data_IF_841104506990
#
_entry.id   IF_841104506990
#
_cell.length_a   1.000
_cell.length_b   1.000
_cell.length_c   1.000
_cell.angle_alpha   90.00
_cell.angle_beta   90.00
_cell.angle_gamma   90.00
#
_symmetry.space_group_name_H-M   'P 1'
#
loop_
_entity.id
_entity.type
_entity.pdbx_description
1 polymer ?
#
# COMPACT_ATOMS: atom_id res chain seq x y z
N UNK A 1 -28.27 -4.07 -3.08
CA UNK A 1 -27.22 -4.69 -3.30
C UNK A 1 -27.05 -4.73 -4.83
N UNK A 2 -27.92 -4.23 -6.09
CA UNK A 2 -27.63 -4.01 -7.03
C UNK A 2 -27.50 -2.51 -6.76
N UNK A 3 -27.89 -1.33 -5.71
CA UNK A 3 -27.65 0.25 -6.01
C UNK A 3 -26.22 0.18 -5.88
N UNK A 4 -25.59 -0.56 -4.61
CA UNK A 4 -24.63 -0.40 -4.07
C UNK A 4 -23.11 -0.63 -5.18
N UNK A 5 -23.44 -1.32 -6.02
CA UNK A 5 -22.58 -2.36 -7.27
C UNK A 5 -22.61 -1.61 -8.05
N UNK A 6 -24.24 -0.62 -8.52
CA UNK A 6 -24.36 0.20 -9.89
C UNK A 6 -23.28 1.40 -9.37
N UNK A 7 -23.54 2.20 -7.58
CA UNK A 7 -22.57 2.82 -7.56
C UNK A 7 -21.41 3.31 -7.59
N UNK A 8 -20.78 1.69 -7.12
CA UNK A 8 -18.88 1.32 -7.33
C UNK A 8 -18.79 1.76 -8.63
N UNK A 9 -19.40 0.73 -9.98
CA UNK A 9 -19.62 0.60 -11.03
C UNK A 9 -19.05 1.80 -11.69
N UNK A 10 -20.29 2.95 -11.17
CA UNK A 10 -19.79 4.84 -11.64
C UNK A 10 -18.60 5.05 -11.48
N UNK A 11 -18.49 5.20 -9.79
CA UNK A 11 -17.56 5.93 -8.90
C UNK A 11 -15.85 4.91 -9.88
N UNK A 12 -16.12 4.34 -10.36
CA UNK A 12 -15.10 3.06 -10.67
C UNK A 12 -14.80 3.75 -12.04
N UNK A 13 -15.59 4.48 -13.19
CA UNK A 13 -15.67 4.75 -14.44
C UNK A 13 -15.05 6.16 -14.05
N UNK A 14 -15.36 7.10 -13.40
CA UNK A 14 -15.19 8.39 -12.74
C UNK A 14 -13.55 8.64 -12.77
N UNK A 15 -13.35 7.93 -11.57
CA UNK A 15 -12.02 7.43 -11.56
C UNK A 15 -10.78 7.40 -12.79
N UNK A 16 -11.56 6.23 -13.38
CA UNK A 16 -10.80 5.69 -14.56
C UNK A 16 -10.20 7.27 -15.89
N UNK A 17 -11.22 7.53 -15.83
CA UNK A 17 -11.67 8.85 -16.62
C UNK A 17 -10.53 9.87 -15.86
N UNK A 18 -10.44 10.12 -14.68
CA UNK A 18 -9.02 11.35 -14.19
C UNK A 18 -7.88 10.70 -14.23
N UNK A 19 -7.64 9.46 -13.89
CA UNK A 19 -6.04 8.28 -14.35
C UNK A 19 -5.82 8.83 -15.63
N UNK A 20 -7.10 8.62 -16.57
CA UNK A 20 -6.49 8.76 -17.93
C UNK A 20 -6.65 10.19 -18.12
N UNK A 21 -7.26 11.50 -18.59
CA UNK A 21 -7.30 13.16 -18.00
C UNK A 21 -5.20 12.67 -17.34
N UNK A 22 -5.28 12.47 -16.49
CA UNK A 22 -3.90 13.20 -15.81
C UNK A 22 -2.78 12.53 -16.45
N UNK A 23 -2.86 11.05 -17.19
CA UNK A 23 -1.66 10.82 -17.92
C UNK A 23 -1.68 11.31 -19.74
N UNK A 24 -2.73 11.99 -19.93
CA UNK A 24 -2.63 12.64 -20.95
C UNK A 24 -1.99 14.11 -20.69
N UNK A 25 -1.51 14.22 -19.34
CA UNK A 25 -1.18 15.35 -18.78
C UNK A 25 -0.08 15.39 -18.13
N UNK A 26 0.59 14.15 -18.95
CA UNK A 26 2.01 13.85 -18.31
C UNK A 26 2.54 13.87 -16.96
N UNK A 27 1.22 13.79 -16.27
CA UNK A 27 0.97 14.08 -14.71
C UNK A 27 1.97 13.04 -14.14
N UNK A 28 2.85 13.66 -13.13
CA UNK A 28 4.19 12.93 -12.42
C UNK A 28 3.64 13.50 -10.53
N UNK A 29 3.60 12.76 -9.94
CA UNK A 29 3.89 13.14 -8.41
C UNK A 29 4.13 11.84 -7.59
N UNK A 30 5.65 12.03 -7.04
CA UNK A 30 6.19 11.01 -5.83
C UNK A 30 5.01 11.78 -4.72
N UNK A 31 4.82 10.56 -3.85
CA UNK A 31 4.07 11.07 -2.74
C UNK A 31 5.31 10.81 -1.56
N UNK A 32 5.47 11.77 -0.56
CA UNK A 32 6.36 11.87 0.25
C UNK A 32 5.67 11.36 1.59
N UNK A 33 6.63 11.55 2.65
CA UNK A 33 6.21 11.39 4.38
C UNK A 33 5.16 11.66 4.66
N UNK A 34 4.01 11.51 5.39
CA UNK A 34 2.73 12.24 5.91
C UNK A 34 3.69 13.61 6.78
N UNK A 35 4.70 13.70 7.21
CA UNK A 35 4.84 15.00 8.00
C UNK A 35 5.61 15.48 7.14
N UNK A 36 6.63 15.19 6.03
CA UNK A 36 7.21 16.16 5.05
C UNK A 36 5.60 17.03 4.02
N UNK A 37 4.76 16.00 3.91
CA UNK A 37 3.27 16.44 2.98
C UNK A 37 2.75 17.59 4.15
N UNK A 38 2.85 17.34 5.30
CA UNK A 38 2.24 18.35 6.07
C UNK A 38 3.34 19.92 6.26
N UNK A 39 4.30 19.95 6.92
CA UNK A 39 4.82 20.91 6.23
C UNK A 39 4.99 21.55 5.44
N UNK A 40 4.56 20.98 4.06
CA UNK A 40 4.84 21.48 2.64
C UNK A 40 3.10 22.49 2.82
N UNK A 41 1.97 21.28 3.28
CA UNK A 41 1.09 22.48 3.00
C UNK A 41 1.17 23.41 4.00
N UNK A 42 1.46 23.40 5.10
CA UNK A 42 1.33 24.61 6.22
C UNK A 42 2.29 25.51 4.94
N UNK A 43 3.17 25.41 4.26
CA UNK A 43 4.28 26.74 3.50
C UNK A 43 3.10 27.33 2.51
N UNK A 44 2.29 26.36 1.75
CA UNK A 44 1.39 26.64 0.79
C UNK A 44 -0.01 27.07 1.33
N UNK A 45 -0.54 27.50 2.28
CA UNK A 45 -1.52 27.58 3.39
C UNK A 45 -1.64 29.11 3.14
N UNK A 46 -0.75 30.03 2.40
CA UNK A 46 -0.88 31.48 2.71
C UNK A 46 -0.74 31.61 1.09
N UNK A 47 -0.77 30.68 0.21
CA UNK A 47 -0.71 30.72 -0.85
C UNK A 47 -2.25 31.01 -1.65
N UNK A 48 -3.16 31.89 -1.31
CA UNK A 48 -5.00 32.00 -1.34
C UNK A 48 -5.16 32.69 -2.63
N UNK A 49 -4.35 33.00 -3.68
CA UNK A 49 -4.70 33.56 -4.92
C UNK A 49 -4.17 33.33 -5.99
N UNK A 50 -2.87 31.94 -5.99
CA UNK A 50 -2.26 31.10 -6.78
C UNK A 50 -3.78 30.12 -7.50
N UNK A 51 -3.87 30.00 -9.06
CA UNK A 51 -4.17 29.10 -9.86
C UNK A 51 -3.87 27.44 -9.16
N UNK A 52 -4.44 26.74 -9.53
CA UNK A 52 -3.92 24.99 -8.89
C UNK A 52 -3.63 24.70 -10.02
N UNK A 53 -2.29 23.73 -9.87
CA UNK A 53 -1.78 23.27 -10.80
C UNK A 53 -2.44 21.21 -10.47
N UNK A 54 -2.42 20.63 -11.68
CA UNK A 54 -3.00 18.86 -11.27
C UNK A 54 -2.42 18.50 -9.85
N UNK A 55 -1.05 19.12 -10.05
CA UNK A 55 -0.19 18.21 -9.12
C UNK A 55 -0.73 19.08 -7.46
N UNK A 56 -1.36 20.34 -7.02
CA UNK A 56 -1.83 20.64 -6.26
C UNK A 56 -2.89 20.16 -6.00
N UNK A 57 -3.85 19.68 -6.55
CA UNK A 57 -4.94 19.44 -6.56
C UNK A 57 -4.87 17.68 -5.85
N UNK A 58 -4.03 17.17 -6.86
CA UNK A 58 -4.17 15.17 -7.13
C UNK A 58 -2.86 14.94 -6.50
N UNK A 59 -2.01 15.50 -5.76
CA UNK A 59 -1.04 15.29 -5.44
C UNK A 59 -0.67 16.06 -4.27
N UNK A 60 -0.53 16.96 -3.67
CA UNK A 60 -0.69 17.80 -2.36
C UNK A 60 -2.33 17.87 -1.85
N UNK A 61 -2.95 17.64 -2.71
CA UNK A 61 -4.11 17.85 -1.79
C UNK A 61 -4.46 18.97 -1.68
N UNK A 62 -4.55 19.84 -2.02
CA UNK A 62 -4.53 21.47 -1.67
C UNK A 62 -6.40 21.71 -2.26
N UNK A 63 -7.12 22.68 -1.67
CA UNK A 63 -7.94 23.13 -1.84
C UNK A 63 -7.92 24.02 -3.20
N UNK A 64 -8.92 23.92 -4.14
CA UNK A 64 -9.08 24.65 -5.41
C UNK A 64 -10.37 24.95 -6.10
N UNK A 65 -10.56 25.94 -6.67
CA UNK A 65 -11.54 26.65 -7.33
C UNK A 65 -11.98 25.83 -8.50
N UNK A 66 -13.33 25.60 -8.95
CA UNK A 66 -13.71 25.42 -10.19
C UNK A 66 -13.07 25.21 -11.49
N UNK A 67 -12.73 26.61 -11.38
CA UNK A 67 -12.26 27.05 -12.89
C UNK A 67 -10.63 26.64 -12.56
N UNK A 68 -10.10 25.62 -11.68
CA UNK A 68 -8.87 24.93 -11.87
C UNK A 68 -8.87 24.40 -12.69
N UNK A 69 -9.93 23.22 -13.02
CA UNK A 69 -10.24 22.04 -13.38
C UNK A 69 -10.61 22.17 -15.09
N UNK A 70 -10.48 21.06 -15.71
CA UNK A 70 -11.25 21.54 -17.08
C UNK A 70 -13.18 21.01 -16.41
N UNK A 71 -13.81 21.44 -17.29
CA UNK A 71 -15.15 21.62 -16.92
C UNK A 71 -16.02 20.34 -16.69
N UNK A 72 -15.59 19.47 -17.98
CA UNK A 72 -16.16 17.87 -17.77
C UNK A 72 -15.29 17.60 -16.52
N UNK A 73 -14.36 16.95 -16.14
CA UNK A 73 -13.76 16.45 -15.13
C UNK A 73 -14.40 16.85 -14.32
N UNK A 74 -14.15 18.05 -14.02
CA UNK A 74 -14.96 18.61 -12.46
C UNK A 74 -16.29 18.38 -12.08
N UNK A 75 -17.52 18.31 -13.22
CA UNK A 75 -18.42 18.24 -13.38
C UNK A 75 -18.74 16.57 -12.97
N UNK A 76 -17.71 15.59 -13.39
CA UNK A 76 -17.75 14.47 -13.67
C UNK A 76 -17.28 14.17 -12.05
N UNK A 77 -16.19 14.56 -11.16
CA UNK A 77 -15.62 14.56 -9.83
C UNK A 77 -16.45 14.85 -8.99
N UNK A 78 -17.52 15.57 -9.25
CA UNK A 78 -18.73 16.16 -8.29
C UNK A 78 -20.49 15.64 -8.34
N UNK A 79 -20.13 14.99 -9.46
CA UNK A 79 -21.56 14.72 -9.71
C UNK A 79 -21.32 12.48 -9.00
N UNK A 80 -20.22 12.04 -8.50
CA UNK A 80 -19.77 11.11 -8.54
C UNK A 80 -19.14 11.23 -6.85
N UNK A 81 -19.35 12.18 -6.44
CA UNK A 81 -18.96 12.49 -4.80
C UNK A 81 -17.22 12.28 -4.21
N UNK A 82 -16.28 13.12 -5.53
CA UNK A 82 -15.22 12.21 -4.91
C UNK A 82 -14.80 14.00 -4.92
N UNK A 83 -15.29 15.14 -4.65
CA UNK A 83 -15.04 16.45 -4.84
C UNK A 83 -15.85 16.87 -3.19
N UNK A 84 -15.42 16.72 -2.15
CA UNK A 84 -15.76 17.72 -0.97
C UNK A 84 -15.62 19.00 -1.04
N UNK A 85 -17.13 19.74 -0.60
CA UNK A 85 -16.92 21.49 -1.11
C UNK A 85 -16.25 22.02 0.72
N UNK A 86 -15.60 23.07 0.57
CA UNK A 86 -15.73 23.67 1.92
C UNK A 86 -15.86 25.02 1.58
N UNK A 87 -16.72 26.33 1.78
CA UNK A 87 -16.95 27.12 1.88
C UNK A 87 -17.13 27.23 -0.02
N UNK A 88 -16.30 28.01 -0.88
CA UNK A 88 -16.26 28.65 -1.92
C UNK A 88 -15.34 27.09 -2.58
N UNK A 89 -14.31 26.71 -1.81
CA UNK A 89 -13.53 25.48 -2.74
C UNK A 89 -13.79 23.90 -2.24
N UNK A 90 -13.09 23.40 -3.38
CA UNK A 90 -13.50 21.93 -3.49
C UNK A 90 -12.05 21.36 -3.58
N UNK A 91 -12.50 20.04 -2.88
CA UNK A 91 -11.03 19.49 -2.13
C UNK A 91 -11.23 18.00 -2.70
N UNK A 92 -10.36 17.07 -2.86
CA UNK A 92 -10.03 16.19 -4.07
C UNK A 92 -10.54 15.15 -2.92
N UNK A 93 -11.21 13.99 -2.90
CA UNK A 93 -11.27 12.94 -2.07
C UNK A 93 -10.13 11.67 -2.61
N UNK A 94 -9.80 11.93 -3.28
CA UNK A 94 -8.84 11.17 -3.85
C UNK A 94 -6.82 11.90 -4.30
N UNK A 95 -6.30 11.10 -3.54
CA UNK A 95 -4.57 11.37 -4.64
C UNK A 95 -4.31 10.74 -5.63
N UNK A 96 -3.47 10.97 -6.45
CA UNK A 96 -2.73 10.47 -7.34
C UNK A 96 -1.36 10.71 -7.20
N UNK A 97 -0.70 8.66 -7.24
CA UNK A 97 0.69 9.00 -7.29
C UNK A 97 1.43 8.53 -8.59
N UNK A 98 2.49 8.60 -8.86
CA UNK A 98 3.05 8.26 -10.12
C UNK A 98 4.19 7.17 -9.26
N UNK A 99 4.72 5.79 -10.54
CA UNK A 99 5.65 4.90 -10.09
C UNK A 99 5.59 4.19 -11.49
N UNK A 100 6.68 4.39 -11.70
CA UNK A 100 7.32 3.35 -13.11
C UNK A 100 6.43 3.75 -14.22
N UNK A 101 6.11 5.30 -14.53
CA UNK A 101 5.44 5.37 -15.55
C UNK A 101 3.70 5.31 -15.48
N UNK A 102 3.25 4.24 -14.56
CA UNK A 102 1.60 4.17 -14.07
C UNK A 102 1.56 5.08 -12.90
N UNK A 103 0.33 5.56 -12.85
CA UNK A 103 -0.55 6.18 -11.90
C UNK A 103 -1.33 5.45 -10.76
N UNK A 104 -1.37 5.77 -9.87
CA UNK A 104 -2.08 5.16 -8.82
C UNK A 104 -3.05 5.95 -8.28
N UNK A 105 -4.16 5.99 -7.84
CA UNK A 105 -5.28 6.12 -6.82
C UNK A 105 -5.05 5.80 -5.76
N UNK A 106 -4.84 6.89 -4.62
CA UNK A 106 -4.98 6.36 -3.07
C UNK A 106 -6.12 7.46 -2.49
N UNK A 107 -6.24 7.41 -0.86
CA UNK A 107 -6.69 8.43 -0.03
C UNK A 107 -6.11 9.26 0.21
N UNK A 108 -6.92 10.80 0.09
CA UNK A 108 -6.96 11.89 0.41
C UNK A 108 -6.21 12.02 1.72
N UNK A 109 -5.12 13.47 1.59
CA UNK A 109 -4.82 13.79 2.56
C UNK A 109 -5.24 14.39 3.76
N UNK A 110 -5.90 14.92 4.84
CA UNK A 110 -4.83 13.47 5.77
C UNK A 110 -5.40 12.07 5.91
N UNK A 111 -4.99 11.43 5.95
CA UNK A 111 -5.02 10.10 6.12
C UNK A 111 -6.18 9.68 7.59
N UNK A 112 -6.85 10.06 7.65
CA UNK A 112 -7.59 10.29 9.26
C UNK A 112 -8.54 9.21 9.37
N UNK A 113 -9.23 8.68 8.16
CA UNK A 113 -10.02 7.71 7.71
C UNK A 113 -9.59 6.42 8.36
N UNK A 114 -10.67 5.52 8.99
CA UNK A 114 -10.38 4.19 9.47
C UNK A 114 -9.68 3.23 7.96
N UNK A 115 -10.71 3.37 7.07
CA UNK A 115 -10.58 2.81 6.11
C UNK A 115 -9.57 3.43 4.68
N UNK A 116 -8.38 4.20 5.28
CA UNK A 116 -7.95 4.95 4.29
C UNK A 116 -6.92 4.14 3.51
N UNK A 117 -6.88 4.05 2.37
CA UNK A 117 -5.63 3.49 1.37
C UNK A 117 -4.45 4.61 1.40
N UNK A 118 -3.59 3.58 1.90
CA UNK A 118 -2.20 4.52 2.15
C UNK A 118 -1.33 4.26 0.66
N UNK A 119 -0.35 5.14 0.04
CA UNK A 119 0.93 4.89 -0.96
C UNK A 119 1.51 6.00 -0.58
N UNK A 120 2.86 5.29 -0.28
CA UNK A 120 3.98 6.38 0.17
C UNK A 120 5.33 5.68 0.01
N UNK A 121 6.25 6.36 1.24
CA UNK A 121 7.44 5.78 0.51
C UNK A 121 8.13 3.95 0.90
N UNK A 122 7.33 4.12 1.53
CA UNK A 122 7.04 2.37 2.16
C UNK A 122 6.92 1.61 0.52
N UNK A 123 6.18 2.13 0.25
CA UNK A 123 5.49 1.46 -1.43
C UNK A 123 6.61 1.54 -2.46
N UNK A 124 7.30 2.51 -2.47
CA UNK A 124 8.68 2.62 -3.22
C UNK A 124 9.70 1.86 -2.58
N UNK A 125 9.97 1.86 -1.58
CA UNK A 125 11.23 0.88 -1.26
C UNK A 125 10.76 -0.16 -1.00
N UNK A 126 9.36 -1.21 -1.14
CA UNK A 126 8.68 -2.60 -0.96
C UNK A 126 9.10 -2.73 -2.55
N UNK A 127 8.76 -1.99 -3.46
CA UNK A 127 9.07 -2.58 -4.87
C UNK A 127 10.25 -3.16 -5.28
N UNK A 128 11.10 -1.43 -4.90
CA UNK A 128 12.07 -1.76 -5.32
C UNK A 128 13.13 -3.15 -4.89
N UNK A 129 13.04 -3.42 -3.26
CA UNK A 129 13.62 -4.72 -3.26
C UNK A 129 13.22 -6.01 -3.41
N UNK A 130 11.80 -5.89 -3.62
CA UNK A 130 11.20 -7.59 -4.15
C UNK A 130 11.27 -7.48 -5.78
N UNK A 131 11.57 -6.40 -6.43
CA UNK A 131 12.01 -6.24 -8.17
C UNK A 131 13.44 -6.82 -7.99
N UNK A 132 14.52 -6.64 -6.73
CA UNK A 132 15.58 -6.82 -7.12
C UNK A 132 15.90 -8.69 -6.46
N UNK A 133 14.59 -9.12 -5.69
CA UNK A 133 14.72 -10.47 -5.35
C UNK A 133 13.86 -11.06 -6.08
N UNK A 134 13.24 -10.66 -7.05
CA UNK A 134 12.59 -11.52 -7.91
C UNK A 134 13.51 -11.50 -9.07
N UNK A 135 14.26 -10.27 -9.67
CA UNK A 135 15.37 -10.55 -10.59
C UNK A 135 16.69 -12.16 -9.93
N UNK A 136 16.80 -12.00 -9.13
CA UNK A 136 17.58 -12.98 -8.44
C UNK A 136 17.01 -14.25 -8.31
N UNK A 137 15.76 -14.78 -8.59
CA UNK A 137 15.21 -16.38 -8.94
C UNK A 137 15.41 -16.78 -10.13
N UNK A 138 16.26 -17.98 -10.01
CA UNK A 138 15.77 -19.12 -11.42
C UNK A 138 15.04 -19.47 -11.84
N UNK A 139 14.00 -19.38 -11.57
CA UNK A 139 12.70 -19.88 -11.89
C UNK A 139 11.54 -18.65 -11.71
N UNK A 140 10.81 -18.77 -13.16
CA UNK A 140 9.39 -17.47 -12.13
C UNK A 140 8.16 -18.30 -11.54
N UNK A 141 7.64 -17.39 -10.60
CA UNK A 141 6.68 -18.10 -9.87
C UNK A 141 5.45 -17.80 -11.43
N UNK A 142 4.34 -18.98 -10.85
CA UNK A 142 3.30 -18.91 -11.62
C UNK A 142 1.99 -18.55 -10.81
N UNK A 143 1.80 -18.97 -9.68
CA UNK A 143 0.67 -18.73 -8.55
C UNK A 143 1.60 -17.75 -7.37
N UNK A 144 0.78 -16.32 -7.47
CA UNK A 144 0.90 -15.59 -7.01
C UNK A 144 0.25 -14.76 -6.01
N UNK A 145 0.51 -14.52 -4.50
CA UNK A 145 -0.69 -13.34 -3.86
C UNK A 145 0.33 -12.21 -3.09
N UNK A 146 -0.68 -11.02 -3.27
CA UNK A 146 0.02 -10.03 -1.99
C UNK A 146 -0.97 -10.02 -1.66
N UNK A 147 -0.43 -9.69 -0.18
CA UNK A 147 -1.30 -9.59 0.92
C UNK A 147 -1.34 -8.58 1.11
N UNK A 148 -2.42 -8.03 1.74
CA UNK A 148 -2.79 -6.33 2.55
C UNK A 148 -2.39 -5.06 1.30
N UNK A 149 -2.80 -5.59 0.03
CA UNK A 149 -2.75 -5.05 -0.99
C UNK A 149 -2.80 -3.69 -1.48
N UNK A 150 -3.47 -3.04 -0.75
CA UNK A 150 -3.37 -1.59 -0.56
C UNK A 150 -3.69 -1.29 -1.91
N UNK A 151 -3.38 0.16 -2.27
CA UNK A 151 -3.54 -0.15 -4.14
C UNK A 151 -2.95 -0.62 -5.44
N UNK A 152 -3.07 -2.07 -4.87
CA UNK A 152 -2.07 -3.06 -5.99
C UNK A 152 -0.34 -2.98 -6.67
N UNK A 153 -0.33 -1.28 -6.22
CA UNK A 153 1.11 -0.89 -6.72
C UNK A 153 2.06 -2.06 -6.82
N UNK A 154 2.66 -2.73 -5.75
CA UNK A 154 3.32 -3.78 -5.93
C UNK A 154 3.21 -4.90 -7.07
N UNK A 155 2.28 -5.37 -7.20
CA UNK A 155 1.11 -6.64 -7.83
C UNK A 155 1.67 -5.83 -9.52
N UNK A 156 1.05 -4.74 -9.26
CA UNK A 156 0.90 -3.90 -11.03
C UNK A 156 2.66 -4.10 -11.34
N UNK A 157 3.30 -3.19 -10.03
CA UNK A 157 4.65 -3.55 -11.18
C UNK A 157 5.40 -4.71 -11.17
N UNK A 158 5.11 -5.76 -10.23
CA UNK A 158 5.75 -7.29 -10.46
C UNK A 158 5.45 -7.67 -12.14
N UNK A 159 3.43 -7.60 -12.09
CA UNK A 159 3.35 -8.15 -13.18
C UNK A 159 3.87 -7.36 -14.66
N UNK A 160 3.84 -5.78 -14.96
CA UNK A 160 4.92 -5.23 -16.13
C UNK A 160 6.50 -5.80 -15.97
N UNK A 161 6.98 -6.23 -14.95
CA UNK A 161 8.30 -6.56 -15.42
C UNK A 161 8.43 -7.65 -15.01
N UNK A 162 7.94 -9.13 -14.52
CA UNK A 162 8.33 -10.38 -14.45
C UNK A 162 6.93 -11.25 -15.36
N UNK A 163 6.71 -10.86 -16.56
CA UNK A 163 5.72 -11.14 -17.05
C UNK A 163 4.91 -12.84 -17.59
N UNK A 164 5.81 -13.44 -16.73
CA UNK A 164 6.10 -15.02 -16.88
C UNK A 164 4.85 -15.32 -15.35
N UNK A 165 4.54 -14.52 -14.48
CA UNK A 165 3.46 -14.49 -13.52
C UNK A 165 1.90 -15.17 -13.96
N UNK A 166 1.31 -16.06 -14.10
CA UNK A 166 0.04 -16.49 -14.80
C UNK A 166 -1.15 -16.29 -14.13
N UNK A 167 -0.81 -16.31 -12.68
CA UNK A 167 -2.10 -16.07 -12.10
C UNK A 167 -1.93 -15.56 -10.60
N UNK A 168 -1.85 -14.01 -10.60
CA UNK A 168 -1.79 -13.20 -9.36
C UNK A 168 -2.97 -12.63 -8.59
N UNK A 169 -3.31 -12.75 -7.31
CA UNK A 169 -3.90 -12.50 -6.39
C UNK A 169 -4.07 -11.48 -5.47
N UNK A 170 -4.60 -10.29 -5.55
CA UNK A 170 -4.02 -9.23 -4.76
C UNK A 170 -5.36 -9.57 -3.37
N UNK A 171 -4.87 -9.37 -2.14
CA UNK A 171 -5.91 -9.39 -0.82
C UNK A 171 -5.90 -7.96 -0.23
N UNK A 172 -6.86 -8.00 0.33
CA UNK A 172 -7.06 -7.16 1.59
C UNK A 172 -8.32 -7.34 2.56
N UNK A 173 -7.87 -7.00 3.52
CA UNK A 173 -9.21 -6.52 4.36
C UNK A 173 -10.32 -5.57 3.96
N UNK A 174 -9.63 -4.62 3.40
CA UNK A 174 -10.74 -3.12 3.60
C UNK A 174 -11.39 -2.94 2.27
N UNK A 175 -12.70 -3.08 1.83
CA UNK A 175 -13.13 -3.28 0.50
C UNK A 175 -12.83 -1.86 0.04
N UNK A 176 -12.35 -0.33 0.37
CA UNK A 176 -12.12 0.58 -0.33
C UNK A 176 -10.54 0.40 -0.76
N UNK A 177 -9.70 -0.30 -0.24
CA UNK A 177 -8.38 -1.01 -1.21
C UNK A 177 -8.53 -1.67 -2.03
N UNK A 178 -9.49 -2.54 -1.73
CA UNK A 178 -10.15 -3.74 -3.20
C UNK A 178 -10.84 -3.00 -4.28
N UNK A 179 -11.43 -1.64 -4.34
CA UNK A 179 -11.96 -1.19 -4.87
C UNK A 179 -10.73 -0.01 -5.70
N UNK A 180 -9.90 0.49 -5.20
CA UNK A 180 -8.89 1.27 -5.57
C UNK A 180 -7.78 0.56 -6.55
N UNK A 181 -7.33 -0.72 -5.83
CA UNK A 181 -6.60 -2.20 -6.49
C UNK A 181 -7.14 -2.36 -8.18
N UNK A 182 -8.71 -2.69 -7.90
CA UNK A 182 -9.70 -3.14 -8.96
C UNK A 182 -9.50 -1.66 -10.09
N UNK A 183 -9.72 -0.66 -9.49
CA UNK A 183 -8.97 0.52 -10.82
C UNK A 183 -7.73 0.84 -11.22
N UNK A 184 -6.63 0.66 -10.33
CA UNK A 184 -5.50 0.83 -10.77
C UNK A 184 -4.90 -0.30 -11.56
N UNK A 185 -5.58 -1.63 -11.36
CA UNK A 185 -5.28 -2.89 -12.40
C UNK A 185 -6.04 -2.74 -13.63
N UNK A 186 -7.05 -1.64 -13.64
CA UNK A 186 -8.18 -2.05 -14.75
C UNK A 186 -7.41 -0.60 -15.45
N UNK A 187 -6.52 -0.08 -14.78
CA UNK A 187 -6.15 1.29 -15.70
C UNK A 187 -4.57 0.76 -16.19
N UNK A 188 -4.47 0.03 -15.56
CA UNK A 188 -2.87 -1.22 -16.49
C UNK A 188 -3.31 -1.86 -17.42
N UNK A 189 -4.57 -2.42 -17.65
CA UNK A 189 -5.06 -3.11 -18.32
C UNK A 189 -4.55 -4.17 -17.96
N UNK A 190 -3.86 -5.14 -16.57
CA UNK A 190 -3.89 -6.09 -16.10
C UNK A 190 -4.58 -6.86 -15.34
N UNK A 191 -5.52 -7.54 -16.13
CA UNK A 191 -6.89 -8.23 -15.88
C UNK A 191 -6.38 -9.70 -15.38
N UNK A 192 -5.43 -10.01 -15.33
CA UNK A 192 -5.16 -11.27 -14.64
C UNK A 192 -4.60 -11.05 -13.17
N UNK A 193 -4.81 -9.98 -12.63
CA UNK A 193 -4.57 -9.86 -11.62
C UNK A 193 -5.79 -9.46 -10.77
N UNK A 194 -6.48 -10.08 -9.76
CA UNK A 194 -7.62 -10.61 -9.10
C UNK A 194 -7.42 -9.75 -7.95
N UNK A 195 -8.49 -9.10 -7.05
CA UNK A 195 -8.80 -8.74 -6.12
C UNK A 195 -9.74 -9.50 -5.52
N UNK A 196 -8.99 -10.21 -3.87
CA UNK A 196 -9.93 -11.17 -3.15
C UNK A 196 -10.31 -10.40 -1.53
N UNK A 197 -11.47 -10.01 -1.25
CA UNK A 197 -11.29 -9.83 0.45
C UNK A 197 -11.58 -11.06 1.21
N UNK A 198 -10.29 -10.58 2.07
CA UNK A 198 -9.81 -11.75 2.44
C UNK A 198 -8.81 -11.21 4.07
N UNK A 199 -9.76 -11.82 5.39
CA UNK A 199 -9.15 -11.71 6.29
C UNK A 199 -8.10 -12.72 6.40
N UNK A 200 -6.33 -12.37 6.13
CA UNK A 200 -5.56 -12.94 5.36
C UNK A 200 -5.62 -14.13 4.55
N UNK A 201 -5.26 -15.59 5.10
CA UNK A 201 -5.30 -16.17 3.91
C UNK A 201 -6.93 -16.98 3.87
N UNK A 202 -7.91 -16.44 4.95
CA UNK A 202 -9.15 -17.24 5.10
C UNK A 202 -10.02 -17.37 3.69
N UNK A 203 -9.96 -16.30 2.80
CA UNK A 203 -11.03 -16.37 1.25
C UNK A 203 -10.00 -16.61 0.26
N UNK A 204 -8.78 -17.44 0.51
CA UNK A 204 -7.91 -17.66 -0.57
C UNK A 204 -7.71 -19.23 -0.38
N UNK A 205 -8.21 -19.71 -1.55
CA UNK A 205 -7.94 -21.20 -1.70
C UNK A 205 -6.30 -21.66 -2.39
N UNK A 206 -6.25 -23.15 -2.20
CA UNK A 206 -5.21 -23.95 -2.39
C UNK A 206 -3.43 -22.76 -1.96
N UNK A 207 -2.86 -23.19 -2.61
CA UNK A 207 -1.32 -22.78 -1.88
C UNK A 207 -0.61 -21.96 -3.66
N UNK A 208 0.81 -21.59 -2.60
CA UNK A 208 1.14 -20.07 -3.95
C UNK A 208 2.48 -20.55 -3.80
N UNK A 209 3.04 -20.02 -5.33
CA UNK A 209 4.63 -20.18 -5.46
C UNK A 209 5.20 -18.68 -5.20
N UNK A 210 4.57 -17.97 -4.40
CA UNK A 210 5.29 -16.81 -4.04
C UNK A 210 4.32 -15.98 -3.18
N UNK A 211 4.54 -15.37 -1.99
CA UNK A 211 3.66 -14.88 -1.24
C UNK A 211 4.00 -13.20 -0.56
N UNK A 212 4.41 -12.44 -1.11
CA UNK A 212 4.34 -10.79 -0.71
C UNK A 212 3.82 -10.24 -0.11
N UNK A 213 3.79 -9.51 0.49
CA UNK A 213 3.38 -8.37 1.82
C UNK A 213 4.11 -7.24 2.12
N UNK A 214 3.52 -6.09 2.46
CA UNK A 214 3.63 -4.78 2.74
C UNK A 214 2.89 -4.65 3.65
N UNK A 215 2.87 -5.42 4.79
CA UNK A 215 1.20 -5.22 5.97
C UNK A 215 1.67 -3.88 6.46
N UNK A 216 0.45 -3.26 7.49
CA UNK A 216 0.41 -2.10 8.74
C UNK A 216 1.55 -3.00 9.54
N UNK A 217 2.39 -2.07 10.14
CA UNK A 217 3.21 -2.13 10.94
C UNK A 217 3.51 -1.50 11.94
N UNK A 218 2.71 -0.86 12.03
CA UNK A 218 2.71 0.56 13.43
C UNK A 218 1.45 0.25 14.41
N UNK A 219 1.79 0.95 15.82
CA UNK A 219 0.66 0.78 16.79
C UNK A 219 -0.08 2.14 16.47
N UNK A 220 -1.04 2.23 15.98
CA UNK A 220 -1.85 3.37 15.79
C UNK A 220 -3.03 3.36 16.85
N UNK A 221 -2.98 4.05 17.48
CA UNK A 221 -4.35 4.17 18.69
C UNK A 221 -5.71 4.27 18.20
N UNK A 222 -6.35 5.22 17.18
CA UNK A 222 -7.03 5.03 16.07
C UNK A 222 -7.52 3.43 15.18
N UNK A 223 -6.30 2.27 15.64
CA UNK A 223 -6.35 1.63 14.78
C UNK A 223 -6.66 1.00 13.48
N UNK A 224 -6.02 2.23 12.52
CA UNK A 224 -6.76 2.62 11.52
C UNK A 224 -6.15 1.44 10.22
N UNK A 225 -7.07 0.74 9.12
CA UNK A 225 -6.28 -0.60 8.84
C UNK A 225 -5.06 -0.52 7.97
N UNK A 226 -5.13 0.33 7.47
CA UNK A 226 -3.23 0.35 6.68
C UNK A 226 -2.32 0.74 7.54
N UNK A 227 -2.32 0.77 8.82
CA UNK A 227 -1.58 1.33 10.30
C UNK A 227 -1.33 0.94 10.79
N UNK A 228 -2.30 -0.07 11.49
CA UNK A 228 -2.01 -0.46 12.92
C UNK A 228 -1.64 -2.03 12.64
N UNK A 229 -0.65 -2.55 12.85
CA UNK A 229 -0.11 -3.66 12.92
C UNK A 229 -0.28 -4.80 13.72
N UNK A 230 -0.75 -4.48 14.90
CA UNK A 230 -1.27 -5.23 16.37
C UNK A 230 -0.59 -4.65 17.53
N UNK A 231 -0.29 -5.35 18.82
CA UNK A 231 0.22 -4.24 19.76
C UNK A 231 1.17 -5.26 20.24
N UNK A 232 1.00 -6.53 20.59
CA UNK A 232 1.88 -7.79 21.29
C UNK A 232 3.74 -7.88 20.64
N UNK A 233 3.42 -7.41 19.12
CA UNK A 233 5.13 -7.19 18.95
C UNK A 233 4.84 -5.71 18.56
N UNK A 234 4.79 -4.65 19.22
CA UNK A 234 5.09 -3.18 19.11
C UNK A 234 4.86 -3.20 17.62
N UNK A 235 3.21 -3.72 16.85
CA UNK A 235 3.44 -3.00 15.53
C UNK A 235 3.43 -4.36 14.41
N UNK A 236 4.14 -5.45 14.91
CA UNK A 236 4.19 -6.13 14.20
C UNK A 236 3.40 -7.39 14.33
N UNK A 237 2.42 -7.77 14.77
CA UNK A 237 1.41 -8.98 15.39
C UNK A 237 1.18 -9.33 13.80
N UNK A 238 0.74 -8.79 12.70
CA UNK A 238 0.14 -9.00 11.24
C UNK A 238 1.34 -9.37 10.91
N UNK A 239 2.44 -9.01 10.80
CA UNK A 239 3.75 -9.30 10.11
C UNK A 239 4.07 -10.61 10.66
N UNK A 240 3.90 -11.01 11.64
CA UNK A 240 3.86 -12.44 12.49
C UNK A 240 3.27 -13.46 11.89
N UNK A 241 1.72 -13.11 11.65
CA UNK A 241 0.84 -13.60 11.64
C UNK A 241 0.82 -14.17 9.95
N UNK A 242 0.80 -13.12 9.09
CA UNK A 242 1.02 -13.22 7.55
C UNK A 242 2.41 -14.83 7.36
N UNK A 243 3.60 -14.20 8.18
CA UNK A 243 4.80 -15.49 7.94
C UNK A 243 3.90 -16.94 8.44
N UNK A 244 3.26 -16.92 10.17
CA UNK A 244 2.85 -18.00 10.32
C UNK A 244 1.84 -18.49 9.32
N UNK A 245 1.14 -17.92 8.96
CA UNK A 245 -0.10 -18.90 8.41
C UNK A 245 0.30 -18.88 6.76
N UNK A 246 1.45 -17.83 6.12
CA UNK A 246 1.72 -18.05 5.00
C UNK A 246 2.72 -19.18 4.35
N UNK A 247 3.45 -19.73 5.27
CA UNK A 247 4.25 -21.13 5.56
C UNK A 247 3.50 -22.22 5.78
N UNK A 248 2.43 -22.35 5.80
CA UNK A 248 1.20 -23.35 5.47
C UNK A 248 0.67 -23.33 3.73
N UNK A 249 1.01 -22.62 3.60
CA UNK A 249 0.12 -21.85 2.22
C UNK A 249 1.24 -21.93 0.63
N UNK A 250 2.46 -21.87 1.10
CA UNK A 250 3.53 -22.33 0.15
C UNK A 250 4.21 -23.72 -0.09
N UNK A 251 3.84 -23.75 -1.66
CA UNK A 251 4.04 -24.86 -2.20
C UNK A 251 5.64 -25.73 -1.97
N UNK A 252 5.75 -26.39 -2.27
CA UNK A 252 7.26 -26.84 -2.51
C UNK A 252 8.01 -26.31 -3.32
N UNK A 253 9.28 -25.82 -3.01
CA UNK A 253 9.99 -24.64 -3.59
C UNK A 253 9.18 -22.95 -3.66
N UNK A 254 8.42 -23.05 -2.77
CA UNK A 254 7.60 -21.85 -2.74
C UNK A 254 8.46 -20.52 -2.33
N UNK A 255 7.81 -19.51 -2.29
CA UNK A 255 8.82 -18.17 -1.13
C UNK A 255 7.61 -17.45 -0.56
N UNK A 256 7.98 -16.73 0.19
CA UNK A 256 7.12 -15.31 0.82
C UNK A 256 8.50 -14.45 1.20
N UNK A 257 8.36 -13.29 0.81
CA UNK A 257 9.18 -12.19 0.66
C UNK A 257 7.89 -11.16 1.76
N UNK A 258 8.37 -10.53 2.79
CA UNK A 258 7.90 -9.66 4.16
C UNK A 258 8.57 -8.42 4.37
N UNK A 259 8.65 -7.44 3.61
CA UNK A 259 8.47 -6.07 4.46
C UNK A 259 7.91 -5.40 5.45
N UNK A 260 8.70 -5.38 6.78
CA UNK A 260 7.63 -4.82 7.50
C UNK A 260 8.95 -3.59 8.50
N UNK A 261 8.18 -2.59 9.29
CA UNK A 261 8.57 -1.92 10.20
C UNK A 261 8.98 -2.81 11.36
N UNK A 262 9.86 -3.04 12.05
CA UNK A 262 10.49 -3.44 13.25
C UNK A 262 10.76 -2.77 14.73
N UNK A 263 10.50 -2.64 15.47
CA UNK A 263 11.05 -2.02 16.72
C UNK A 263 11.98 -2.73 17.32
N UNK A 264 13.32 -1.64 18.02
CA UNK A 264 14.52 -2.09 18.30
C UNK A 264 13.75 -1.34 19.87
N UNK A 265 14.46 -2.05 21.06
CA UNK A 265 14.40 -1.83 22.55
C UNK A 265 16.13 -2.07 22.66
N UNK A 266 16.59 -1.67 24.56
CA UNK A 266 17.54 -2.22 25.05
C UNK A 266 17.71 -3.44 25.04
N UNK A 267 16.35 -4.05 24.72
CA UNK A 267 16.44 -5.48 25.20
C UNK A 267 16.27 -6.47 23.99
N UNK A 268 16.55 -5.47 22.80
CA UNK A 268 17.06 -5.72 21.48
C UNK A 268 15.33 -6.10 20.35
N UNK A 269 15.62 -6.78 19.48
CA UNK A 269 14.03 -6.83 18.57
C UNK A 269 13.32 -8.20 18.71
N UNK A 270 12.40 -7.73 19.63
CA UNK A 270 11.39 -8.76 20.00
C UNK A 270 10.58 -9.49 18.68
N UNK A 271 10.29 -9.03 17.61
CA UNK A 271 10.04 -9.48 16.64
C UNK A 271 11.15 -10.56 15.94
N UNK A 272 11.83 -10.23 15.76
CA UNK A 272 13.11 -11.53 15.47
C UNK A 272 13.52 -12.18 16.45
N UNK A 273 12.89 -12.11 17.24
CA UNK A 273 13.52 -13.29 18.71
C UNK A 273 12.07 -13.86 18.52
N UNK A 274 10.56 -13.89 18.37
CA UNK A 274 9.84 -14.80 17.94
C UNK A 274 10.07 -15.20 16.27
N UNK A 275 10.13 -14.43 15.72
CA UNK A 275 10.48 -15.17 13.98
C UNK A 275 11.31 -16.31 14.30
N UNK A 276 12.52 -16.37 14.88
CA UNK A 276 13.82 -17.36 14.94
C UNK A 276 13.26 -18.28 15.56
N UNK A 277 12.04 -18.06 16.73
CA UNK A 277 11.62 -19.35 17.53
C UNK A 277 10.54 -20.26 16.20
N UNK A 278 9.98 -19.52 15.64
CA UNK A 278 8.80 -20.01 14.93
C UNK A 278 10.02 -20.08 13.80
N UNK A 279 10.91 -20.18 12.99
CA UNK A 279 11.31 -20.92 12.24
C UNK A 279 12.20 -21.87 13.10
N UNK A 280 12.41 -22.40 13.68
CA UNK A 280 13.09 -23.64 14.54
C UNK A 280 11.90 -24.89 14.11
N UNK A 281 10.61 -24.21 14.10
CA UNK A 281 9.64 -25.65 14.47
C UNK A 281 9.46 -26.25 12.93
N UNK A 282 10.40 -25.42 12.07
CA UNK A 282 10.53 -26.37 10.65
C UNK A 282 11.68 -26.37 10.19
N UNK A 283 11.59 -27.93 9.48
CA UNK A 283 12.84 -28.40 9.57
C UNK A 283 13.03 -28.50 7.77
N UNK A 284 12.23 -27.89 7.02
CA UNK A 284 12.60 -27.68 5.73
C UNK A 284 12.57 -26.24 4.66
N UNK A 285 13.21 -25.32 5.20
CA UNK A 285 13.03 -23.85 5.24
C UNK A 285 14.20 -23.50 4.98
N UNK A 286 14.35 -22.47 4.33
CA UNK A 286 15.46 -21.67 4.27
C UNK A 286 14.61 -20.15 4.37
N UNK A 287 15.56 -19.23 4.72
CA UNK A 287 15.20 -18.26 5.98
C UNK A 287 16.14 -16.97 6.11
N UNK A 288 16.16 -16.20 6.00
CA UNK A 288 17.07 -14.60 6.04
C UNK A 288 16.22 -13.42 6.78
N UNK A 289 16.43 -12.79 7.62
CA UNK A 289 16.15 -11.36 8.08
C UNK A 289 17.32 -10.26 7.90
N UNK A 290 16.85 -9.68 7.23
CA UNK A 290 17.78 -8.25 7.14
C UNK A 290 17.39 -7.11 7.11
N UNK A 291 18.07 -5.63 8.14
CA UNK A 291 17.75 -4.55 8.13
C UNK A 291 18.08 -3.80 7.07
N UNK A 292 16.98 -2.65 6.47
CA UNK A 292 17.67 -2.28 5.28
C UNK A 292 16.92 -0.85 5.41
N UNK A 293 16.89 -0.24 6.58
CA UNK A 293 16.81 1.06 7.05
C UNK A 293 16.67 0.79 8.06
N UNK A 294 18.35 1.43 9.12
CA UNK A 294 18.34 1.14 10.43
C UNK A 294 17.22 2.52 11.49
N UNK A 295 16.66 3.36 10.72
CA UNK A 295 15.58 4.75 11.34
C UNK A 295 14.67 4.73 10.37
N UNK A 296 13.48 4.93 10.55
CA UNK A 296 12.13 5.10 9.85
C UNK A 296 11.29 5.63 11.05
N UNK A 297 10.51 6.83 10.33
CA UNK A 297 9.57 7.20 11.45
C UNK A 297 9.91 7.85 12.86
N UNK A 298 10.75 8.25 12.77
CA UNK A 298 11.63 9.02 14.05
C UNK A 298 10.35 9.51 14.85
N UNK A 299 9.14 10.32 13.79
CA UNK A 299 8.49 10.79 14.60
C UNK A 299 7.13 9.91 15.64
N UNK A 300 7.36 9.18 15.25
CA UNK A 300 6.41 8.05 15.98
C UNK A 300 7.00 7.78 17.39
N UNK A 301 8.25 8.02 18.03
CA UNK A 301 9.02 7.30 19.13
C UNK A 301 8.61 8.82 20.26
N UNK A 302 7.91 10.03 19.22
CA UNK A 302 7.20 10.98 20.26
C UNK A 302 5.60 10.40 20.92
N UNK A 303 4.87 9.11 20.76
CA UNK A 303 3.75 9.13 20.98
C UNK A 303 3.94 7.75 22.36
N UNK A 304 2.95 7.76 23.06
CA UNK A 304 3.23 7.02 24.60
C UNK A 304 2.80 5.32 23.81
N UNK A 305 3.07 4.86 23.12
CA UNK A 305 2.88 3.87 22.76
C UNK A 305 4.38 3.37 22.05
N UNK A 306 5.15 4.01 22.26
CA UNK A 306 6.50 3.80 21.55
C UNK A 306 7.85 4.43 22.64
N UNK A 307 7.57 4.75 24.09
CA UNK A 307 8.16 5.45 24.50
C UNK A 307 9.34 4.41 25.13
N UNK A 308 9.42 2.65 25.27
CA UNK A 308 9.99 1.83 25.39
C UNK A 308 10.83 1.62 24.29
N UNK A 309 10.71 2.43 23.01
CA UNK A 309 11.11 1.75 21.46
C UNK A 309 12.55 3.37 21.79
N UNK A 310 13.59 2.31 21.07
CA UNK A 310 15.16 3.19 20.75
C UNK A 310 15.00 3.67 19.40
N UNK A 311 14.47 3.26 18.27
CA UNK A 311 14.43 3.35 16.98
C UNK A 311 13.39 2.30 16.41
N UNK A 312 12.80 2.30 15.23
CA UNK A 312 11.77 1.61 14.38
C UNK A 312 12.93 1.36 13.04
N UNK A 313 13.08 -0.04 12.66
CA UNK A 313 13.76 0.13 11.84
C UNK A 313 13.06 -0.93 10.41
N UNK A 314 13.19 -0.23 9.35
CA UNK A 314 12.71 -1.72 8.16
C UNK A 314 13.58 -3.10 7.84
N UNK A 315 12.90 -3.64 8.05
CA UNK A 315 13.61 -5.08 7.71
C UNK A 315 12.90 -5.75 6.18
N UNK A 316 13.70 -7.16 6.06
CA UNK A 316 12.96 -7.95 4.77
C UNK A 316 13.27 -9.18 5.51
N UNK A 317 12.20 -9.95 5.30
CA UNK A 317 12.24 -11.36 5.63
C UNK A 317 11.92 -12.00 4.57
N UNK A 318 12.72 -13.07 4.10
CA UNK A 318 12.72 -13.96 3.20
C UNK A 318 12.53 -15.11 3.68
N UNK A 319 11.61 -16.19 3.06
CA UNK A 319 11.62 -17.34 2.99
C UNK A 319 11.51 -18.39 1.86
N UNK A 320 12.17 -19.36 2.18
CA UNK A 320 11.95 -20.61 0.92
C UNK A 320 11.99 -21.71 1.34
N UNK A 321 10.38 -22.52 0.77
CA UNK A 321 10.48 -23.76 1.12
C UNK A 321 11.43 -24.51 0.41
N UNK A 322 12.04 -26.01 0.66
CA UNK A 322 12.59 -26.64 0.09
C UNK A 322 11.86 -27.61 -0.86
N UNK A 323 12.46 -28.03 -2.16
CA UNK A 323 11.17 -29.27 -2.89
C UNK A 323 11.08 -30.22 -2.73
#
# INVERSE_FOLDING_TARGET
MNQILEMQSIQQQALLYLLAFLKQQDYQFTTITPLSHQRILNRKKNEIYKHRTHQDIFGWNLNFKKTDLDSALFTLLQEHQLLQVQEDQYLSQVRVSSLDGELFIHSAFPTTQQDAVFFGPDTYRFIYHLKQYLAAQPRPFKRVVEMCCGTSAAAISIARHFPAVNEMMVADLNPKALLYSQINISFAGLNHIHPVQSNLFSNLDGKFDLIFANPPYLIDPEQRQYRHGGNALDGCDLSFRIIKEGLQRLNSGGHLFLYTGVTVTEHGNLFLQHLKDLMKQHQNIIWSYEEIDPDIFGEELEQPAYQHVERIALALIKIEVGN
#
